data_IF_808999934564
#
_entry.id   IF_808999934564
#
_cell.length_a   1.000
_cell.length_b   1.000
_cell.length_c   1.000
_cell.angle_alpha   90.00
_cell.angle_beta   90.00
_cell.angle_gamma   90.00
#
_symmetry.space_group_name_H-M   'P 1'
#
loop_
_entity.id
_entity.type
_entity.pdbx_description
1 polymer ?
#
# COMPACT_ATOMS: atom_id res chain seq x y z
N UNK A 1 -22.09 -4.85 14.77
CA UNK A 1 -21.33 -4.14 13.52
C UNK A 1 -20.95 -5.23 12.62
N UNK A 2 -21.22 -5.61 10.64
CA UNK A 2 -20.06 -6.24 10.24
C UNK A 2 -18.63 -5.47 10.05
N UNK A 3 -17.69 -6.12 10.43
CA UNK A 3 -16.37 -4.89 10.51
C UNK A 3 -15.94 -4.92 8.46
N UNK A 4 -16.62 -6.34 7.74
CA UNK A 4 -16.71 -5.87 6.17
C UNK A 4 -17.36 -5.00 5.68
N UNK A 5 -18.10 -4.44 6.69
CA UNK A 5 -18.62 -3.49 5.75
C UNK A 5 -18.18 -2.34 6.55
N UNK A 6 -18.52 -1.99 7.56
CA UNK A 6 -18.32 -0.85 8.89
C UNK A 6 -17.14 -0.46 8.51
N UNK A 7 -16.04 -0.58 7.90
CA UNK A 7 -14.63 -0.30 8.18
C UNK A 7 -14.49 0.36 6.57
N UNK A 8 -14.77 -0.38 5.25
CA UNK A 8 -14.69 0.64 4.22
C UNK A 8 -15.91 1.21 4.08
N UNK A 9 -17.40 1.71 4.67
CA UNK A 9 -18.29 2.59 4.74
C UNK A 9 -17.52 3.59 5.54
N UNK A 10 -17.28 3.58 6.75
CA UNK A 10 -16.30 4.83 7.11
C UNK A 10 -15.53 5.22 6.53
N UNK A 11 -14.66 4.51 5.69
CA UNK A 11 -13.76 5.72 4.69
C UNK A 11 -14.52 5.97 2.58
N UNK A 12 -15.51 5.77 3.08
CA UNK A 12 -16.29 6.13 1.49
C UNK A 12 -15.50 5.02 0.96
N UNK A 13 -15.39 3.81 1.12
CA UNK A 13 -15.11 2.69 0.11
C UNK A 13 -16.16 1.88 0.19
N UNK A 14 -16.56 0.89 -0.73
CA UNK A 14 -17.40 -0.86 -1.02
C UNK A 14 -16.59 -1.22 -0.45
N UNK A 15 -16.67 -2.72 -0.16
CA UNK A 15 -15.92 -3.93 0.48
C UNK A 15 -14.87 -4.00 -0.87
N UNK A 16 -15.24 -4.66 -1.68
CA UNK A 16 -14.33 -4.60 -3.24
C UNK A 16 -13.25 -3.87 -3.30
N UNK A 17 -14.01 -2.55 -3.57
CA UNK A 17 -12.84 -1.25 -3.65
C UNK A 17 -11.79 -1.42 -2.23
N UNK A 18 -12.01 -1.50 -1.44
CA UNK A 18 -11.30 -1.18 0.12
C UNK A 18 -10.44 -2.56 -0.02
N UNK A 19 -10.30 -3.86 -0.39
CA UNK A 19 -10.08 -4.87 -0.84
C UNK A 19 -8.56 -4.70 -1.76
N UNK A 20 -9.01 -4.53 -2.69
CA UNK A 20 -8.48 -4.06 -4.13
C UNK A 20 -7.27 -3.01 -3.90
N UNK A 21 -7.47 -2.44 -3.35
CA UNK A 21 -7.09 -0.89 -2.68
C UNK A 21 -5.97 -1.51 -1.84
N UNK A 22 -5.86 -1.98 -0.47
CA UNK A 22 -5.22 -2.39 0.37
C UNK A 22 -4.70 -3.99 -0.45
N UNK A 23 -5.09 -4.77 -1.23
CA UNK A 23 -4.47 -5.87 -1.51
C UNK A 23 -3.12 -5.79 -2.42
N UNK A 24 -3.45 -4.78 -3.45
CA UNK A 24 -2.36 -4.37 -4.26
C UNK A 24 -1.15 -3.28 -4.00
N UNK A 25 -1.66 -1.98 -2.71
CA UNK A 25 -0.65 -2.21 -1.97
C UNK A 25 -0.13 -2.71 -1.04
N UNK A 26 -0.29 -4.34 -0.48
CA UNK A 26 0.30 -4.58 0.45
C UNK A 26 1.41 -5.93 -0.39
N UNK A 27 0.77 -6.12 -1.63
CA UNK A 27 1.76 -7.08 -2.26
C UNK A 27 3.05 -6.02 -3.23
N UNK A 28 2.60 -5.18 -2.97
CA UNK A 28 3.69 -4.44 -3.71
C UNK A 28 4.76 -3.96 -2.85
N UNK A 29 4.73 -3.78 -1.43
CA UNK A 29 5.10 -3.72 -0.20
C UNK A 29 5.99 -5.16 -0.08
N UNK A 30 5.28 -5.95 0.11
CA UNK A 30 5.78 -7.67 0.33
C UNK A 30 6.75 -7.55 -1.31
N UNK A 31 6.31 -7.63 -2.42
CA UNK A 31 7.35 -7.89 -3.58
C UNK A 31 8.37 -6.84 -3.18
N UNK A 32 8.76 -5.03 -2.71
CA UNK A 32 9.56 -4.43 -2.85
C UNK A 32 10.58 -5.01 -1.51
N UNK A 33 10.13 -5.48 -0.47
CA UNK A 33 10.56 -6.28 0.85
C UNK A 33 11.26 -7.44 0.75
N UNK A 34 11.04 -8.20 -0.50
CA UNK A 34 11.63 -9.33 -1.22
C UNK A 34 12.42 -8.87 -1.87
N UNK A 35 12.02 -8.26 -2.92
CA UNK A 35 13.75 -7.27 -3.64
C UNK A 35 14.63 -6.98 -2.75
N UNK A 36 14.53 -6.28 -1.91
CA UNK A 36 15.47 -5.67 -1.01
C UNK A 36 16.19 -6.77 -0.12
N UNK A 37 15.45 -7.80 0.45
CA UNK A 37 16.43 -8.66 1.07
C UNK A 37 17.05 -9.85 0.16
N UNK A 38 16.62 -9.82 -0.92
CA UNK A 38 17.39 -10.59 -2.07
C UNK A 38 18.81 -10.28 -2.35
N UNK A 39 19.09 -8.83 -2.58
CA UNK A 39 19.62 -7.40 -2.61
C UNK A 39 20.67 -7.73 -1.47
N UNK A 40 20.20 -7.53 -0.16
CA UNK A 40 21.06 -7.91 1.15
C UNK A 40 21.97 -9.31 0.64
N UNK A 41 21.42 -10.15 0.24
CA UNK A 41 22.27 -11.23 0.17
C UNK A 41 23.14 -11.40 -1.20
N UNK A 42 22.66 -11.05 -2.25
CA UNK A 42 22.93 -10.87 -3.99
C UNK A 42 23.21 -8.93 -4.20
N UNK A 43 23.88 -8.57 -3.57
CA UNK A 43 24.22 -7.04 -3.74
C UNK A 43 23.91 -6.62 -5.57
N UNK A 44 24.22 -7.35 -6.18
CA UNK A 44 23.84 -7.45 -7.40
C UNK A 44 22.29 -7.57 -8.07
N UNK A 45 21.81 -8.00 -7.24
CA UNK A 45 20.34 -8.52 -7.58
C UNK A 45 19.29 -7.32 -7.23
N UNK A 46 18.37 -6.71 -7.76
CA UNK A 46 17.31 -5.81 -7.18
C UNK A 46 17.90 -4.43 -6.67
N UNK A 47 18.58 -3.80 -7.40
CA UNK A 47 19.89 -3.07 -6.53
C UNK A 47 19.10 -1.64 -6.19
N UNK A 48 17.66 -1.27 -7.11
CA UNK A 48 17.14 -0.20 -6.64
C UNK A 48 15.38 -0.66 -6.47
N UNK A 49 14.74 -1.69 -6.88
CA UNK A 49 13.50 -2.49 -6.36
C UNK A 49 13.10 -1.78 -5.34
N UNK A 50 13.62 -1.98 -4.11
CA UNK A 50 12.89 -1.35 -2.56
C UNK A 50 12.96 -0.10 -2.78
N UNK A 51 13.95 0.43 -3.07
CA UNK A 51 13.92 2.10 -2.48
C UNK A 51 12.45 2.93 -3.89
N UNK A 52 12.91 2.10 -5.35
CA UNK A 52 11.84 2.31 -6.15
C UNK A 52 10.37 2.03 -5.53
N UNK A 53 9.99 1.13 -4.69
CA UNK A 53 8.69 0.50 -4.16
C UNK A 53 8.42 1.66 -3.35
N UNK A 54 9.13 1.40 -2.53
CA UNK A 54 9.22 2.87 -1.17
C UNK A 54 8.75 4.01 -1.92
N UNK A 55 9.04 4.93 -2.79
CA UNK A 55 8.83 5.85 -3.00
C UNK A 55 7.89 6.15 -4.07
N UNK A 56 7.50 4.95 -4.76
CA UNK A 56 6.16 4.80 -5.72
C UNK A 56 5.47 4.59 -4.32
N UNK A 57 5.41 4.13 -3.30
CA UNK A 57 4.58 4.14 -2.27
C UNK A 57 3.92 4.98 -1.56
N UNK A 58 4.99 5.70 -1.31
CA UNK A 58 5.03 6.90 -0.52
C UNK A 58 4.20 7.92 -1.42
N UNK A 59 4.69 8.32 -2.89
CA UNK A 59 4.32 9.11 -3.92
C UNK A 59 2.71 9.14 -4.22
N UNK A 60 2.49 7.75 -3.88
CA UNK A 60 0.69 7.24 -3.99
C UNK A 60 -0.08 7.79 -2.64
N UNK A 61 0.56 7.82 -1.59
CA UNK A 61 0.34 8.16 -0.30
C UNK A 61 -0.10 9.08 -0.06
N UNK A 62 1.14 10.38 -0.63
CA UNK A 62 0.85 11.58 -0.75
C UNK A 62 -0.02 12.41 -1.85
N UNK A 63 -0.35 11.64 -2.73
CA UNK A 63 -0.94 11.94 -4.10
C UNK A 63 -2.79 12.19 -3.43
N UNK A 64 -2.77 10.93 -2.45
CA UNK A 64 -4.47 10.74 -1.82
C UNK A 64 -4.32 11.90 -1.05
N UNK A 65 -3.64 12.36 -0.15
CA UNK A 65 -3.41 13.16 1.15
C UNK A 65 -4.80 13.94 0.48
N UNK A 66 -4.68 15.18 -0.77
CA UNK A 66 -5.39 16.13 -1.25
C UNK A 66 -6.99 15.42 -0.59
N UNK A 67 -7.46 14.22 -1.18
CA UNK A 67 -9.07 13.95 -0.20
C UNK A 67 -8.95 13.39 0.97
N UNK A 68 -9.91 13.65 1.66
CA UNK A 68 -10.26 13.60 3.13
C UNK A 68 -10.44 11.74 3.31
N UNK A 69 -11.34 11.85 2.18
CA UNK A 69 -11.91 9.97 2.47
C UNK A 69 -10.73 9.02 1.69
N UNK A 70 -9.87 9.33 0.80
CA UNK A 70 -8.79 8.63 0.81
C UNK A 70 -7.63 9.16 1.56
N UNK A 71 -7.47 9.79 2.11
CA UNK A 71 -7.05 9.93 3.23
C UNK A 71 -6.52 8.82 4.29
N UNK A 72 -8.09 9.08 4.64
CA UNK A 72 -8.52 7.98 6.06
C UNK A 72 -8.08 6.25 5.96
N UNK A 73 -8.81 6.39 4.09
CA UNK A 73 -8.69 4.49 3.86
C UNK A 73 -7.13 4.59 3.91
N UNK A 74 -5.94 4.89 3.28
CA UNK A 74 -4.61 4.95 3.19
C UNK A 74 -3.91 4.86 5.22
N UNK A 75 -4.43 5.35 5.44
CA UNK A 75 -4.10 5.99 7.23
C UNK A 75 -4.63 3.80 7.91
N UNK A 76 -5.74 3.51 6.95
CA UNK A 76 -5.93 2.25 8.13
C UNK A 76 -5.21 0.86 7.58
N UNK A 77 -4.20 1.16 6.34
CA UNK A 77 -3.92 0.46 5.65
C UNK A 77 -2.56 0.24 5.86
N UNK A 78 -1.91 1.50 6.35
CA UNK A 78 -0.34 1.59 7.11
C UNK A 78 -0.27 1.91 8.45
#
# INVERSE_FOLDING_TARGET
MNPFTHHPASVGESYTQHLGVATRFGLRMIAGGLGALAHGVFPFLFTTTGSRTISALHAEIVAKRADEAQRRSVEFVI
#
